data_IF_123654868850
#
_entry.id   IF_123654868850
#
_cell.length_a   1.000
_cell.length_b   1.000
_cell.length_c   1.000
_cell.angle_alpha   90.00
_cell.angle_beta   90.00
_cell.angle_gamma   90.00
#
_symmetry.space_group_name_H-M   'P 1'
#
loop_
_entity.id
_entity.type
_entity.pdbx_description
1 polymer ?
#
# COMPACT_ATOMS: atom_id res chain seq x y z
N UNK A 1 -12.99 -6.89 -1.25
CA UNK A 1 -11.86 -6.34 -2.32
C UNK A 1 -11.30 -5.76 -1.47
N UNK A 2 -11.91 -4.80 -0.74
CA UNK A 2 -11.26 -4.03 0.28
C UNK A 2 -10.53 -4.95 1.30
N UNK A 3 -10.56 -6.07 2.25
CA UNK A 3 -9.70 -6.44 2.71
C UNK A 3 -8.79 -7.20 2.05
N UNK A 4 -8.92 -7.56 0.31
CA UNK A 4 -7.64 -7.60 -0.43
C UNK A 4 -6.57 -6.75 -0.35
N UNK A 5 -7.37 -5.62 -0.71
CA UNK A 5 -6.38 -4.42 -0.93
C UNK A 5 -5.37 -3.79 0.66
N UNK A 6 -6.04 -4.02 1.77
CA UNK A 6 -5.63 -3.82 3.02
C UNK A 6 -4.85 -4.45 2.77
N UNK A 7 -4.77 -5.91 2.71
CA UNK A 7 -3.76 -7.23 3.03
C UNK A 7 -2.78 -7.09 2.06
N UNK A 8 -2.75 -6.83 0.89
CA UNK A 8 -1.78 -6.55 -0.33
C UNK A 8 -1.00 -5.61 -0.25
N UNK A 9 -1.93 -4.62 0.46
CA UNK A 9 -1.01 -2.85 0.64
C UNK A 9 -0.46 -3.48 2.01
N UNK A 10 -0.61 -3.43 2.77
CA UNK A 10 0.55 -3.96 4.04
C UNK A 10 1.18 -5.15 3.88
N UNK A 11 1.21 -5.86 3.27
CA UNK A 11 2.47 -6.74 2.85
C UNK A 11 3.39 -5.94 1.77
N UNK A 12 2.96 -5.30 1.04
CA UNK A 12 3.96 -4.26 0.09
C UNK A 12 4.69 -3.56 0.94
N UNK A 13 3.79 -2.64 1.90
CA UNK A 13 4.83 -1.89 2.76
C UNK A 13 5.87 -2.70 3.93
N UNK A 14 5.61 -3.77 4.34
CA UNK A 14 6.40 -4.33 5.09
C UNK A 14 8.15 -4.19 3.91
N UNK A 15 7.60 -5.06 2.94
CA UNK A 15 8.70 -5.06 1.78
C UNK A 15 9.40 -3.98 1.69
N UNK A 16 8.55 -2.61 1.23
CA UNK A 16 9.45 -1.57 1.14
C UNK A 16 9.95 -0.72 1.99
N UNK A 17 9.26 -0.95 3.40
CA UNK A 17 10.19 -0.77 4.62
C UNK A 17 11.67 -1.70 4.81
N UNK A 18 11.48 -2.68 4.39
CA UNK A 18 12.85 -3.47 4.26
C UNK A 18 13.63 -3.33 3.17
N UNK A 19 13.30 -3.09 1.74
CA UNK A 19 14.41 -2.19 0.93
C UNK A 19 14.66 -0.97 1.20
N UNK A 20 14.16 -0.26 2.28
CA UNK A 20 14.40 1.17 2.54
C UNK A 20 16.04 0.82 3.71
N UNK A 21 15.00 0.51 4.44
CA UNK A 21 16.00 0.18 5.98
C UNK A 21 17.02 -1.11 5.94
N UNK A 22 16.93 -2.29 5.09
CA UNK A 22 17.65 -3.12 5.37
C UNK A 22 17.03 -3.77 6.52
N UNK A 23 17.59 -4.96 6.86
CA UNK A 23 17.81 -5.82 7.82
C UNK A 23 19.05 -6.73 7.84
N UNK A 24 20.08 -6.71 8.64
CA UNK A 24 21.38 -7.87 8.59
C UNK A 24 21.34 -8.56 9.31
N UNK A 25 20.19 -9.07 10.31
CA UNK A 25 19.98 -10.20 10.73
C UNK A 25 19.40 -11.15 9.87
N UNK A 26 18.24 -10.74 9.07
CA UNK A 26 18.03 -11.62 7.53
C UNK A 26 18.66 -11.39 6.48
N UNK A 27 20.11 -11.04 6.30
CA UNK A 27 20.79 -10.34 5.10
C UNK A 27 20.37 -9.56 4.01
N UNK A 28 18.98 -8.97 4.89
CA UNK A 28 18.35 -8.18 3.27
C UNK A 28 18.87 -6.90 3.59
N UNK A 29 19.83 -6.67 2.07
CA UNK A 29 20.37 -5.31 1.94
C UNK A 29 19.65 -3.85 1.44
N UNK A 30 19.78 -2.90 1.67
CA UNK A 30 18.81 -1.68 1.62
C UNK A 30 19.02 -1.29 0.17
N UNK A 31 17.87 -1.78 -0.88
CA UNK A 31 17.93 -2.15 -2.25
C UNK A 31 17.63 -0.55 -2.91
N UNK A 32 16.75 0.01 -2.33
CA UNK A 32 16.24 1.30 -2.38
C UNK A 32 17.12 2.39 -2.82
N UNK A 33 18.48 2.15 -1.59
CA UNK A 33 19.89 3.40 -2.18
C UNK A 33 20.41 3.16 -3.20
N UNK A 34 20.74 1.84 -3.80
CA UNK A 34 21.18 1.55 -5.85
C UNK A 34 20.45 1.91 -6.42
N UNK A 35 18.80 1.23 -6.37
CA UNK A 35 17.79 2.00 -7.47
C UNK A 35 16.92 2.80 -6.90
N UNK A 36 17.21 4.66 -7.01
CA UNK A 36 16.00 5.13 -6.32
C UNK A 36 15.07 5.46 -7.79
N UNK A 37 15.22 4.74 -8.73
CA UNK A 37 14.23 5.46 -10.01
C UNK A 37 12.79 4.25 -9.42
N UNK A 38 13.37 2.88 -9.23
CA UNK A 38 12.31 1.74 -9.11
C UNK A 38 11.70 2.06 -7.71
N UNK A 39 12.29 2.60 -6.30
CA UNK A 39 12.00 2.94 -5.10
C UNK A 39 11.13 3.70 -5.23
N UNK A 40 11.24 4.83 -5.93
CA UNK A 40 10.19 6.03 -6.14
C UNK A 40 9.09 5.63 -6.82
N UNK A 41 9.13 5.11 -7.76
CA UNK A 41 7.83 4.56 -8.99
C UNK A 41 7.11 3.66 -7.53
N UNK A 42 7.63 2.52 -6.77
CA UNK A 42 7.22 1.30 -6.01
C UNK A 42 6.63 2.45 -5.32
N UNK A 43 6.88 3.09 -4.50
CA UNK A 43 6.80 4.00 -3.70
C UNK A 43 5.25 4.55 -4.02
N UNK A 44 5.41 5.25 -5.23
CA UNK A 44 4.30 6.09 -5.72
C UNK A 44 3.06 4.97 -6.03
N UNK A 45 3.46 3.78 -6.66
CA UNK A 45 2.40 2.80 -6.44
C UNK A 45 1.55 2.33 -5.12
N UNK A 46 2.67 2.44 -4.55
CA UNK A 46 2.12 1.76 -2.92
C UNK A 46 1.16 3.11 -2.71
N UNK A 47 1.31 4.11 -2.69
CA UNK A 47 0.06 5.31 -1.97
C UNK A 47 -1.01 5.45 -2.99
N UNK A 48 -0.37 4.99 -4.26
CA UNK A 48 -1.70 4.87 -4.96
C UNK A 48 -2.86 3.66 -4.66
N UNK A 49 -2.17 2.58 -4.31
CA UNK A 49 -3.50 1.80 -3.69
C UNK A 49 -3.90 2.08 -2.17
N UNK A 50 -3.08 2.73 -0.99
CA UNK A 50 -3.93 3.62 -0.13
C UNK A 50 -5.07 4.37 -0.56
N UNK A 51 -4.41 4.99 -1.64
CA UNK A 51 -5.32 5.88 -2.12
C UNK A 51 -6.97 5.26 -2.56
N UNK A 52 -6.68 4.56 -3.48
CA UNK A 52 -7.89 3.45 -3.67
C UNK A 52 -8.49 3.18 -3.28
N UNK A 53 -8.08 2.28 -1.67
CA UNK A 53 -8.44 1.57 -0.46
C UNK A 53 -9.24 2.85 0.36
N UNK A 54 -9.19 3.57 0.21
CA UNK A 54 -10.03 4.90 1.15
C UNK A 54 -11.05 5.58 -0.16
N UNK A 55 -10.53 5.79 -1.39
CA UNK A 55 -11.83 5.75 -2.28
C UNK A 55 -12.97 4.47 -2.18
N UNK A 56 -12.59 3.57 -2.32
CA UNK A 56 -13.49 2.34 -1.73
C UNK A 56 -14.64 2.07 -0.45
N UNK A 57 -13.89 2.73 0.56
CA UNK A 57 -14.68 2.85 1.97
C UNK A 57 -15.24 3.72 1.76
N UNK A 58 -14.95 5.02 1.20
CA UNK A 58 -16.28 6.32 0.99
C UNK A 58 -17.03 5.68 0.31
N UNK A 59 -16.85 4.67 -1.00
CA UNK A 59 -17.68 4.85 -2.20
C UNK A 59 -19.23 3.51 -1.33
N UNK A 60 -18.51 2.50 -0.41
CA UNK A 60 -19.26 1.22 0.58
C UNK A 60 -20.26 2.14 1.15
N UNK A 61 -19.25 3.59 2.17
CA UNK A 61 -20.26 4.15 3.03
C UNK A 61 -21.67 4.98 2.09
N UNK A 62 -20.67 5.70 1.28
CA UNK A 62 -22.35 6.28 0.27
C UNK A 62 -23.07 5.57 -0.09
N UNK A 63 -22.31 4.21 -0.54
CA UNK A 63 -23.58 3.66 -1.12
C UNK A 63 -24.69 2.77 0.27
N UNK A 64 -24.29 2.85 1.40
CA UNK A 64 -24.93 2.16 2.20
C UNK A 64 -25.53 3.20 2.63
N UNK A 65 -24.97 4.43 3.14
CA UNK A 65 -25.95 6.08 3.15
C UNK A 65 -27.47 5.93 1.97
N UNK A 66 -27.00 5.68 0.91
CA UNK A 66 -28.11 5.66 -0.38
C UNK A 66 -28.87 4.83 -0.19
N UNK A 67 -28.75 3.52 0.01
CA UNK A 67 -29.51 2.30 0.55
C UNK A 67 -30.34 2.77 1.28
N UNK A 68 -29.87 3.67 2.90
CA UNK A 68 -30.50 3.23 3.60
C UNK A 68 -31.27 4.61 4.00
N UNK A 69 -31.42 5.83 3.11
CA UNK A 69 -32.13 7.09 2.78
C UNK A 69 -33.37 6.48 2.20
N UNK A 70 -33.50 5.42 1.55
CA UNK A 70 -34.63 4.73 0.31
C UNK A 70 -35.55 3.84 1.45
#
# INVERSE_FOLDING_TARGET
>A
MLALVTAASSAATAIVYLAHKGNVRANWLAICQQLDSFCERTSGSLVGSFGAMVLLILLILLSAMALARR
#
